data_IF_110483797235
#
_entry.id   IF_110483797235
#
_cell.length_a   1.000
_cell.length_b   1.000
_cell.length_c   1.000
_cell.angle_alpha   90.00
_cell.angle_beta   90.00
_cell.angle_gamma   90.00
#
_symmetry.space_group_name_H-M   'P 1'
#
loop_
_entity.id
_entity.type
_entity.pdbx_description
1 polymer ?
#
# COMPACT_ATOMS: atom_id res chain seq x y z
N UNK A 1 21.20 36.62 9.24
CA UNK A 1 20.46 35.76 9.28
C UNK A 1 20.26 34.91 10.60
N UNK A 2 19.62 34.90 11.98
CA UNK A 2 20.19 33.65 13.04
C UNK A 2 19.59 32.14 12.70
N UNK A 3 20.25 31.43 13.50
CA UNK A 3 20.10 29.71 13.25
C UNK A 3 18.63 29.51 13.10
N UNK A 4 18.17 30.43 14.33
CA UNK A 4 16.68 29.90 14.13
C UNK A 4 15.97 30.14 13.00
N UNK A 5 15.92 30.37 12.61
CA UNK A 5 14.99 31.31 11.20
C UNK A 5 15.88 29.95 10.33
N UNK A 6 17.09 29.98 9.89
CA UNK A 6 17.47 29.12 9.02
C UNK A 6 16.80 27.22 9.16
N UNK A 7 16.47 27.12 10.58
CA UNK A 7 16.30 26.03 11.40
C UNK A 7 14.72 26.11 10.95
N UNK A 8 14.14 26.66 11.42
CA UNK A 8 12.15 26.93 10.59
C UNK A 8 12.31 26.50 9.24
N UNK A 9 13.19 27.28 8.00
CA UNK A 9 12.73 27.45 6.86
C UNK A 9 13.25 25.91 6.96
N UNK A 10 14.34 25.05 7.52
CA UNK A 10 14.66 23.82 7.26
C UNK A 10 13.70 22.70 7.25
N UNK A 11 12.90 23.05 8.86
CA UNK A 11 12.21 22.05 9.18
C UNK A 11 10.69 21.74 8.34
N UNK A 12 10.51 23.28 7.64
CA UNK A 12 9.34 23.48 7.15
C UNK A 12 9.65 22.70 5.69
N UNK A 13 10.82 23.18 5.06
CA UNK A 13 11.16 22.28 3.74
C UNK A 13 11.40 20.46 3.67
N UNK A 14 11.57 20.31 5.04
CA UNK A 14 11.81 18.90 5.59
C UNK A 14 10.12 18.17 5.63
N UNK A 15 9.28 19.55 6.69
CA UNK A 15 8.06 18.50 6.56
C UNK A 15 6.50 18.30 5.07
N UNK A 16 7.55 19.24 3.89
CA UNK A 16 6.92 19.67 2.84
C UNK A 16 7.46 18.36 2.06
N UNK A 17 8.58 17.59 1.82
CA UNK A 17 8.69 16.69 1.45
C UNK A 17 8.53 15.74 1.72
N UNK A 18 8.23 15.22 3.24
CA UNK A 18 7.60 14.60 3.65
C UNK A 18 5.91 14.18 3.40
N UNK A 19 5.27 15.47 3.02
CA UNK A 19 4.00 15.63 2.65
C UNK A 19 4.04 15.00 0.89
N UNK A 20 5.11 15.25 0.58
CA UNK A 20 4.91 15.28 -1.01
C UNK A 20 5.25 13.72 -1.09
N UNK A 21 5.77 12.95 -0.66
CA UNK A 21 6.13 11.71 -0.45
C UNK A 21 5.24 11.03 0.02
N UNK A 22 4.62 11.15 1.04
CA UNK A 22 3.00 10.45 1.57
C UNK A 22 2.08 10.74 0.04
N UNK A 23 1.96 12.10 -0.06
CA UNK A 23 0.73 11.69 -1.86
C UNK A 23 1.45 10.76 -2.68
N UNK A 24 2.61 10.81 -2.75
CA UNK A 24 3.36 9.69 -3.85
C UNK A 24 2.96 7.90 -3.11
N UNK A 25 3.20 7.94 -2.17
CA UNK A 25 2.42 6.53 -1.11
C UNK A 25 1.20 5.96 -1.28
N UNK A 26 0.25 7.30 -1.15
CA UNK A 26 -1.34 7.51 -0.92
C UNK A 26 -1.32 6.78 -2.77
N UNK A 27 -0.90 7.61 -3.62
CA UNK A 27 -0.38 7.01 -5.29
C UNK A 27 -0.59 6.14 -5.24
N UNK A 28 0.61 5.24 -4.92
CA UNK A 28 1.07 4.21 -5.01
C UNK A 28 0.00 3.11 -4.62
N UNK A 29 -0.26 3.34 -2.93
CA UNK A 29 -1.13 2.46 -2.77
C UNK A 29 -2.16 1.85 -3.51
N UNK A 30 -2.98 3.08 -3.98
CA UNK A 30 -4.08 3.04 -4.61
C UNK A 30 -4.28 2.51 -5.66
N UNK A 31 -2.70 2.59 -6.78
CA UNK A 31 -2.65 2.07 -8.04
C UNK A 31 -2.31 0.25 -7.60
N UNK A 32 -1.77 0.07 -6.60
CA UNK A 32 -1.98 -1.09 -6.58
C UNK A 32 -3.40 -1.99 -6.31
N UNK A 33 -3.62 -1.03 -5.42
CA UNK A 33 -5.25 -1.69 -5.33
C UNK A 33 -6.28 -1.90 -6.61
N UNK A 34 -5.42 -1.25 -7.64
CA UNK A 34 -6.37 -1.68 -8.97
C UNK A 34 -6.20 -2.83 -9.58
N UNK A 35 -4.52 -3.01 -9.49
CA UNK A 35 -4.08 -4.53 -10.24
C UNK A 35 -4.41 -5.30 -9.14
N UNK A 36 -4.85 -5.04 -7.91
CA UNK A 36 -5.52 -6.33 -6.98
C UNK A 36 -7.28 -6.49 -7.91
N UNK A 37 -7.73 -5.52 -7.69
CA UNK A 37 -9.09 -5.56 -8.33
C UNK A 37 -9.02 -6.71 -9.93
N UNK A 38 -8.13 -6.28 -10.90
CA UNK A 38 -7.73 -7.03 -11.96
C UNK A 38 -7.50 -8.32 -11.57
N UNK A 39 -6.62 -8.68 -10.58
CA UNK A 39 -6.41 -9.89 -10.51
C UNK A 39 -7.05 -10.82 -9.66
N UNK A 40 -8.22 -10.03 -8.91
CA UNK A 40 -9.39 -11.00 -8.24
C UNK A 40 -10.78 -10.97 -9.56
N UNK A 41 -10.58 -10.30 -10.37
CA UNK A 41 -11.08 -10.36 -11.93
C UNK A 41 -11.23 -11.55 -12.91
N UNK A 42 -9.79 -11.74 -12.71
CA UNK A 42 -9.12 -12.90 -13.16
C UNK A 42 -9.34 -14.12 -12.62
N UNK A 43 -9.10 -14.20 -11.34
CA UNK A 43 -9.34 -15.16 -10.16
C UNK A 43 -10.51 -15.65 -10.43
N UNK A 44 -11.83 -14.82 -10.19
CA UNK A 44 -13.11 -15.02 -10.25
C UNK A 44 -13.61 -16.03 -11.25
N UNK A 45 -13.07 -15.91 -12.76
CA UNK A 45 -13.43 -16.36 -13.81
C UNK A 45 -12.51 -17.57 -13.90
N UNK A 46 -11.73 -17.65 -13.60
CA UNK A 46 -10.89 -19.14 -13.04
C UNK A 46 -11.27 -19.76 -11.97
N UNK A 47 -12.32 -19.56 -11.22
CA UNK A 47 -12.87 -20.10 -10.45
C UNK A 47 -11.67 -20.52 -8.97
N UNK A 48 -10.80 -19.58 -8.83
CA UNK A 48 -9.99 -19.44 -7.57
C UNK A 48 -10.10 -18.62 -6.71
N UNK A 49 -9.28 -19.10 -5.69
CA UNK A 49 -9.71 -18.31 -4.36
C UNK A 49 -8.92 -17.12 -4.17
N UNK A 50 -9.30 -16.01 -3.47
CA UNK A 50 -8.90 -14.92 -3.46
C UNK A 50 -7.27 -14.77 -2.83
N UNK A 51 -7.39 -15.76 -1.61
CA UNK A 51 -6.20 -15.54 -0.99
C UNK A 51 -5.72 -16.66 -1.39
N UNK A 52 -4.26 -15.85 -1.57
CA UNK A 52 -2.81 -16.76 -1.75
C UNK A 52 -1.50 -16.88 -0.76
N UNK A 53 -2.27 -17.59 0.31
CA UNK A 53 -0.79 -17.31 1.05
C UNK A 53 0.76 -17.58 0.81
N UNK A 54 0.77 -18.32 -0.36
CA UNK A 54 2.09 -18.03 -0.67
C UNK A 54 2.62 -17.47 -0.88
N UNK A 55 1.94 -16.41 -1.68
CA UNK A 55 2.18 -15.12 -2.42
C UNK A 55 2.79 -14.10 -1.56
N UNK A 56 1.46 -14.10 -0.17
CA UNK A 56 1.96 -13.32 0.89
C UNK A 56 3.21 -13.29 1.27
N UNK A 57 3.84 -14.73 1.35
CA UNK A 57 4.76 -14.97 1.79
C UNK A 57 6.12 -14.40 1.12
N UNK A 58 5.76 -15.10 -0.09
CA UNK A 58 6.86 -14.34 -1.00
C UNK A 58 6.94 -13.10 -1.46
N UNK A 59 6.07 -12.08 -0.86
CA UNK A 59 6.30 -10.73 -0.79
C UNK A 59 6.87 -10.50 0.14
N UNK A 60 6.62 -11.06 1.19
CA UNK A 60 7.46 -10.48 2.45
C UNK A 60 9.79 -10.63 2.76
N UNK A 61 8.96 -12.34 1.95
CA UNK A 61 10.62 -12.70 1.62
C UNK A 61 11.51 -11.64 0.96
N UNK A 62 10.78 -11.10 -0.44
CA UNK A 62 11.33 -10.42 -0.75
C UNK A 62 11.66 -8.88 -0.72
N UNK A 63 10.35 -8.22 0.18
CA UNK A 63 10.57 -7.08 0.95
C UNK A 63 11.61 -6.85 2.24
N UNK A 64 11.89 -8.27 3.14
CA UNK A 64 12.79 -8.39 3.71
C UNK A 64 14.32 -8.37 2.96
N UNK A 65 14.49 -9.06 2.19
CA UNK A 65 15.70 -8.53 1.27
C UNK A 65 16.16 -7.43 0.81
N UNK A 66 15.04 -6.80 0.37
CA UNK A 66 15.38 -5.47 -0.08
C UNK A 66 15.11 -4.03 0.54
N UNK A 67 14.91 -4.33 1.57
CA UNK A 67 15.09 -3.41 2.91
C UNK A 67 16.40 -3.10 3.23
N UNK A 68 16.66 -1.67 2.75
CA UNK A 68 17.98 -1.16 2.93
C UNK A 68 18.17 0.07 4.41
N UNK A 69 16.41 0.48 5.08
CA UNK A 69 16.52 0.96 6.18
C UNK A 69 16.15 2.70 5.72
N UNK A 70 16.12 3.39 6.06
CA UNK A 70 16.65 3.26 8.10
C UNK A 70 15.19 2.67 8.74
N UNK A 71 13.85 2.02 7.94
CA UNK A 71 12.98 1.34 8.68
C UNK A 71 13.20 0.04 9.03
N UNK A 72 12.96 -0.44 10.38
CA UNK A 72 13.20 -1.93 10.95
C UNK A 72 12.69 -2.86 10.03
N UNK A 73 12.85 -3.82 9.85
CA UNK A 73 12.03 -5.33 9.46
C UNK A 73 10.56 -5.06 10.18
N UNK A 74 10.67 -4.80 11.23
CA UNK A 74 9.61 -5.21 12.48
C UNK A 74 8.46 -4.66 11.63
N UNK A 75 8.56 -3.37 11.23
CA UNK A 75 8.14 -1.82 10.72
C UNK A 75 7.55 -2.06 9.27
N UNK A 76 8.52 -2.54 8.79
CA UNK A 76 8.18 -2.67 7.04
C UNK A 76 7.08 -3.99 6.92
N UNK A 77 7.56 -4.84 8.05
CA UNK A 77 6.17 -6.03 7.90
C UNK A 77 4.67 -5.65 8.43
N UNK A 78 4.64 -5.04 9.75
CA UNK A 78 3.73 -3.94 9.70
C UNK A 78 2.66 -3.39 8.93
N UNK A 79 3.64 -2.76 8.04
CA UNK A 79 3.10 -1.48 7.07
C UNK A 79 2.20 -2.60 6.24
N UNK A 80 3.19 -3.38 5.24
CA UNK A 80 2.99 -4.26 4.15
C UNK A 80 1.75 -5.21 5.00
N UNK A 81 1.86 -6.07 6.08
CA UNK A 81 0.88 -6.80 6.49
C UNK A 81 -0.59 -5.81 6.54
N UNK A 82 -0.91 -4.56 6.89
CA UNK A 82 -2.15 -3.94 6.79
C UNK A 82 -2.20 -3.81 5.04
N UNK A 83 -1.82 -3.52 4.02
CA UNK A 83 -1.43 -3.42 2.80
C UNK A 83 -1.94 -4.66 2.10
N UNK A 84 -1.65 -5.74 2.43
CA UNK A 84 -1.99 -6.88 2.20
C UNK A 84 -3.49 -7.26 2.73
N UNK A 85 -3.50 -7.01 3.75
CA UNK A 85 -5.16 -7.13 4.62
C UNK A 85 -5.93 -6.37 3.89
N UNK A 86 -5.66 -5.17 3.43
CA UNK A 86 -6.28 -4.29 2.40
C UNK A 86 -6.79 -4.87 1.26
N UNK A 87 -5.54 -5.78 0.72
CA UNK A 87 -5.82 -6.56 -0.82
C UNK A 87 -7.09 -7.75 -0.59
N UNK A 88 -6.34 -8.25 0.54
CA UNK A 88 -7.19 -9.67 0.52
C UNK A 88 -8.66 -9.25 0.66
N UNK A 89 -9.03 -7.77 1.58
CA UNK A 89 -10.46 -7.55 1.53
C UNK A 89 -10.80 -6.98 0.09
N UNK A 90 -10.45 -6.28 -0.40
CA UNK A 90 -10.83 -6.16 -2.11
C UNK A 90 -11.01 -7.29 -3.03
N UNK A 91 -9.81 -8.31 -2.60
CA UNK A 91 -10.60 -9.83 -3.32
C UNK A 91 -11.43 -10.44 -3.19
N UNK A 92 -11.97 -10.38 -1.62
CA UNK A 92 -12.70 -11.36 -1.02
C UNK A 92 -14.33 -10.54 -1.53
N UNK A 93 -14.41 -9.28 -1.59
CA UNK A 93 -15.57 -8.60 -2.06
C UNK A 93 -15.77 -9.13 -3.46
N UNK A 94 -14.87 -8.90 -4.10
CA UNK A 94 -15.00 -8.67 -6.08
C UNK A 94 -15.47 -10.48 -5.87
N UNK A 95 -14.59 -11.18 -5.38
CA UNK A 95 -14.87 -12.59 -5.72
C UNK A 95 -16.57 -13.40 -5.47
N UNK A 96 -16.60 -12.69 -4.22
CA UNK A 96 -18.17 -12.97 -3.41
C UNK A 96 -19.02 -12.58 -4.24
N UNK A 97 -18.64 -11.47 -5.26
CA UNK A 97 -19.66 -10.16 -5.83
C UNK A 97 -20.37 -9.42 -4.77
N UNK A 98 -19.67 -8.43 -3.61
CA UNK A 98 -20.57 -8.04 -2.92
C UNK A 98 -20.56 -6.09 -3.85
N UNK A 99 -19.94 -6.40 -5.01
CA UNK A 99 -20.19 -5.45 -5.40
C UNK A 99 -19.10 -4.27 -5.44
N UNK A 100 -19.26 -2.90 -5.63
CA UNK A 100 -18.16 -1.94 -5.93
C UNK A 100 -18.30 -1.05 -4.58
N UNK A 101 -17.00 -0.63 -4.56
CA UNK A 101 -17.05 0.14 -2.98
C UNK A 101 -17.59 1.30 -3.08
N UNK A 102 -18.28 1.95 -1.94
CA UNK A 102 -18.64 3.19 -2.01
C UNK A 102 -17.65 4.50 -2.50
N UNK A 103 -16.85 4.52 -2.30
CA UNK A 103 -16.08 5.15 -3.07
C UNK A 103 -15.68 5.40 -4.38
N UNK A 104 -16.03 4.41 -4.44
CA UNK A 104 -15.79 4.50 -6.36
C UNK A 104 -16.66 4.91 -7.58
N UNK A 105 -18.13 4.95 -6.29
CA UNK A 105 -19.24 5.41 -7.29
C UNK A 105 -19.24 6.69 -6.79
N UNK A 106 -18.58 8.12 -6.17
CA UNK A 106 -18.52 9.02 -5.73
C UNK A 106 -17.14 9.87 -7.38
N UNK A 107 -16.82 9.45 -7.66
CA UNK A 107 -15.94 9.94 -9.02
C UNK A 107 -16.96 9.75 -10.34
#
# INVERSE_FOLDING_TARGET
MNEIQNDRFDLQRLRQEIDDLDNQILRLLNQRMLLVEEIAALKNKAGRDAMDLNREQAIFRRLASQNQGPLAWGAVKKIFGEILAASRDIQSRLVTGEGESPSRKKN
#
